data_IF_030435476642
#
_entry.id   IF_030435476642
#
_cell.length_a   1.000
_cell.length_b   1.000
_cell.length_c   1.000
_cell.angle_alpha   90.00
_cell.angle_beta   90.00
_cell.angle_gamma   90.00
#
_symmetry.space_group_name_H-M   'P 1'
#
loop_
_entity.id
_entity.type
_entity.pdbx_description
1 polymer ?
#
# COMPACT_ATOMS: atom_id res chain seq x y z
N UNK A 1 13.65 4.62 -28.74
CA UNK A 1 12.67 3.36 -28.69
C UNK A 1 12.08 3.69 -27.31
N UNK A 2 10.98 4.69 -27.61
CA UNK A 2 9.68 4.27 -26.82
C UNK A 2 9.18 3.17 -26.15
N UNK A 3 9.33 2.41 -25.43
CA UNK A 3 8.50 0.98 -25.40
C UNK A 3 7.41 1.46 -24.47
N UNK A 4 6.29 1.55 -25.67
CA UNK A 4 4.97 1.17 -25.38
C UNK A 4 4.98 0.14 -24.76
N UNK A 5 4.48 0.21 -22.98
CA UNK A 5 4.01 -0.68 -21.89
C UNK A 5 2.75 -0.97 -22.12
N UNK A 6 2.27 -2.20 -22.54
CA UNK A 6 0.82 -2.55 -22.67
C UNK A 6 -0.08 -1.74 -21.60
N UNK A 7 -1.35 -1.87 -21.60
CA UNK A 7 -2.37 -1.52 -21.01
C UNK A 7 -2.15 -2.76 -19.83
N UNK A 8 -2.05 -3.05 -18.87
CA UNK A 8 -2.34 -3.86 -17.47
C UNK A 8 -1.43 -4.05 -16.53
N UNK A 9 -0.52 -3.99 -16.96
CA UNK A 9 0.60 -3.89 -15.43
C UNK A 9 0.73 -2.93 -14.63
N UNK A 10 0.79 -2.84 -13.09
CA UNK A 10 0.74 -1.64 -12.42
C UNK A 10 1.96 -1.98 -12.41
N UNK A 11 3.04 -0.42 -12.22
CA UNK A 11 4.22 -0.40 -12.40
C UNK A 11 4.89 -0.57 -10.45
N UNK A 12 3.77 -0.60 -9.74
CA UNK A 12 3.63 -1.25 -8.50
C UNK A 12 2.82 -2.35 -7.57
N UNK A 13 2.68 -3.43 -8.07
CA UNK A 13 1.81 -4.32 -7.90
C UNK A 13 1.37 -4.47 -6.54
N UNK A 14 0.42 -4.65 -6.14
CA UNK A 14 -0.35 -4.62 -4.59
C UNK A 14 -1.54 -6.11 -5.12
N UNK A 15 -1.33 -6.79 -3.89
CA UNK A 15 -2.78 -7.38 -3.47
C UNK A 15 -2.18 -8.72 -2.62
N UNK A 16 -3.63 -9.76 -3.38
CA UNK A 16 -3.18 -11.41 -2.92
C UNK A 16 -2.04 -11.81 -3.92
N UNK A 17 -1.05 -12.62 -3.22
CA UNK A 17 0.11 -13.15 -4.23
C UNK A 17 1.22 -12.80 -4.78
N UNK A 18 1.12 -11.50 -4.42
CA UNK A 18 1.96 -10.37 -5.05
C UNK A 18 3.25 -10.52 -3.71
N UNK A 19 3.96 -11.45 -3.77
CA UNK A 19 5.68 -11.89 -2.58
C UNK A 19 6.42 -10.30 -3.14
N UNK A 20 7.32 -10.33 -4.19
CA UNK A 20 8.21 -9.47 -4.81
C UNK A 20 7.15 -7.57 -4.91
N UNK A 21 8.53 -7.40 -3.55
CA UNK A 21 8.32 -5.79 -3.51
C UNK A 21 9.17 -4.67 -3.86
N UNK A 22 9.84 -5.71 -4.41
CA UNK A 22 11.02 -4.10 -5.19
C UNK A 22 10.19 -3.30 -6.43
N UNK A 23 9.69 -3.90 -6.98
CA UNK A 23 8.80 -2.49 -7.69
C UNK A 23 8.31 -1.49 -7.27
N UNK A 24 7.23 -1.95 -5.89
CA UNK A 24 6.54 -1.19 -5.40
C UNK A 24 7.89 0.33 -4.54
N UNK A 25 9.06 -0.54 -3.99
CA UNK A 25 9.86 0.19 -3.28
C UNK A 25 10.94 1.36 -4.67
N UNK A 26 11.07 0.25 -5.72
CA UNK A 26 11.57 1.31 -7.16
C UNK A 26 10.82 2.89 -7.31
N UNK A 27 9.15 2.53 -7.71
CA UNK A 27 8.15 3.22 -7.82
C UNK A 27 8.35 4.10 -6.85
N UNK A 28 8.43 3.96 -5.00
CA UNK A 28 8.43 4.63 -3.85
C UNK A 28 9.74 5.70 -3.83
N UNK A 29 10.58 5.04 -4.58
CA UNK A 29 11.71 6.29 -4.17
C UNK A 29 11.91 7.18 -5.96
N UNK A 30 11.12 6.81 -6.41
CA UNK A 30 10.66 7.58 -7.55
C UNK A 30 9.59 8.45 -7.44
N UNK A 31 8.75 8.93 -6.08
CA UNK A 31 7.73 9.34 -5.60
C UNK A 31 9.12 10.26 -4.79
N UNK A 32 9.84 9.61 -3.95
CA UNK A 32 10.33 10.39 -3.02
C UNK A 32 11.43 11.37 -3.51
N UNK A 33 11.74 11.13 -5.20
CA UNK A 33 12.94 11.98 -5.86
C UNK A 33 12.30 13.17 -6.75
N UNK A 34 10.83 12.82 -6.95
CA UNK A 34 10.21 13.91 -7.51
C UNK A 34 10.30 15.51 -7.34
N UNK A 35 11.07 15.85 -8.41
CA UNK A 35 11.53 17.25 -8.06
C UNK A 35 10.13 18.51 -7.50
N UNK A 36 10.62 19.10 -7.13
CA UNK A 36 9.43 19.95 -6.61
C UNK A 36 8.96 19.68 -5.58
N UNK A 37 8.70 18.40 -4.64
CA UNK A 37 8.10 17.62 -3.59
C UNK A 37 9.32 17.75 -2.49
N UNK A 38 10.19 18.43 -2.27
CA UNK A 38 11.31 18.05 -1.40
C UNK A 38 10.54 18.68 0.12
N UNK A 39 9.54 19.82 0.20
CA UNK A 39 8.86 20.45 1.10
C UNK A 39 7.79 19.69 1.44
N UNK A 40 7.17 18.47 1.04
CA UNK A 40 6.06 17.82 1.26
C UNK A 40 6.31 17.00 2.36
N UNK A 41 5.31 17.38 3.64
CA UNK A 41 5.77 16.53 4.53
C UNK A 41 5.83 15.19 4.59
N UNK A 42 5.02 14.19 3.96
CA UNK A 42 4.71 13.36 3.56
C UNK A 42 6.21 12.44 3.26
N UNK A 43 6.89 13.63 2.14
CA UNK A 43 8.33 13.12 1.92
C UNK A 43 9.62 13.51 2.61
N UNK A 44 9.34 14.43 3.22
CA UNK A 44 10.48 14.82 4.46
C UNK A 44 10.78 13.89 5.14
N UNK A 45 9.75 13.12 5.72
CA UNK A 45 9.02 12.59 6.83
C UNK A 45 9.55 10.77 6.56
N UNK A 46 9.68 10.25 5.31
CA UNK A 46 9.72 9.31 4.68
C UNK A 46 8.59 8.21 5.24
N UNK A 47 7.39 8.96 4.61
CA UNK A 47 5.62 8.79 5.11
C UNK A 47 4.95 8.50 4.11
N UNK A 48 5.83 8.02 2.85
CA UNK A 48 4.75 7.66 1.77
C UNK A 48 4.77 6.19 1.49
N UNK A 49 3.53 5.70 1.42
CA UNK A 49 2.62 4.16 1.97
C UNK A 49 1.76 4.18 -0.12
N UNK A 50 1.76 2.86 -0.11
CA UNK A 50 0.87 2.24 -0.93
C UNK A 50 -0.46 1.49 -0.59
N UNK A 51 -1.45 1.37 -1.02
CA UNK A 51 -2.70 0.75 -0.78
C UNK A 51 -2.92 0.21 -2.35
N UNK A 52 -3.53 -1.18 -1.80
CA UNK A 52 -4.26 -1.70 -3.19
C UNK A 52 -5.83 -1.03 -3.01
N UNK A 53 -6.17 -0.58 -4.37
CA UNK A 53 -8.02 -0.03 -5.35
C UNK A 53 -8.60 -1.53 -4.92
N UNK A 54 -8.64 -2.32 -4.47
CA UNK A 54 -8.86 -3.71 -4.28
C UNK A 54 -9.63 -3.57 -2.76
N UNK A 55 -8.47 -3.20 -1.85
CA UNK A 55 -9.01 -2.93 -0.38
C UNK A 55 -10.14 -1.70 -0.36
N UNK A 56 -10.22 -1.24 -0.98
CA UNK A 56 -11.67 -0.01 -0.88
C UNK A 56 -13.12 -0.45 -0.85
N UNK A 57 -13.10 -1.83 -1.34
CA UNK A 57 -14.41 -2.32 -1.69
C UNK A 57 -14.84 -3.46 -0.69
N UNK A 58 -15.51 -4.32 -1.00
CA UNK A 58 -15.83 -5.53 -0.05
C UNK A 58 -14.42 -5.39 1.21
N UNK A 59 -13.53 -5.11 1.11
CA UNK A 59 -12.28 -4.91 2.23
C UNK A 59 -12.34 -4.00 2.38
N UNK A 60 -13.25 -2.90 2.85
CA UNK A 60 -13.25 -1.61 3.27
C UNK A 60 -12.60 -1.17 4.57
N UNK A 61 -12.91 -2.17 5.65
CA UNK A 61 -12.37 -2.63 7.02
C UNK A 61 -10.67 -2.62 6.92
N UNK A 62 -10.07 -3.35 6.32
CA UNK A 62 -9.11 -3.55 6.05
C UNK A 62 -8.32 -1.94 5.74
N UNK A 63 -9.24 -1.15 4.86
CA UNK A 63 -8.34 0.10 4.36
C UNK A 63 -8.54 0.88 5.37
N UNK A 64 -9.55 1.06 5.75
CA UNK A 64 -9.46 1.80 6.99
C UNK A 64 -8.33 1.47 8.47
N UNK A 65 -8.05 0.50 8.40
CA UNK A 65 -7.44 0.16 9.51
C UNK A 65 -5.95 0.15 8.79
N UNK A 66 -5.49 0.05 7.91
CA UNK A 66 -3.80 0.55 7.11
C UNK A 66 -3.98 1.72 7.19
N UNK A 67 -5.01 2.70 6.52
CA UNK A 67 -4.60 4.41 6.96
C UNK A 67 -4.35 4.52 8.38
N UNK A 68 -5.13 4.10 9.16
CA UNK A 68 -5.04 4.29 10.90
C UNK A 68 -3.79 3.97 11.02
N UNK A 69 -3.28 2.99 10.22
CA UNK A 69 -1.55 2.19 10.78
C UNK A 69 -0.63 3.57 10.18
N UNK A 70 -0.78 4.18 9.43
CA UNK A 70 -0.27 4.58 8.28
C UNK A 70 -0.36 5.86 9.00
N UNK A 71 -1.22 6.81 9.57
CA UNK A 71 -1.60 7.83 10.60
C UNK A 71 -1.04 7.43 12.12
N UNK A 72 -1.09 6.74 12.52
CA UNK A 72 -0.77 6.44 13.96
C UNK A 72 -0.39 5.65 14.71
N UNK A 73 1.07 5.09 13.86
CA UNK A 73 1.87 4.07 13.99
C UNK A 73 2.29 3.57 15.48
N UNK A 74 1.76 4.50 16.41
CA UNK A 74 2.10 4.52 17.98
C UNK A 74 1.37 3.64 18.79
N UNK A 75 -0.11 4.15 17.89
CA UNK A 75 -1.34 3.72 19.22
C UNK A 75 -1.66 2.10 18.23
N UNK A 76 -1.26 1.95 17.30
CA UNK A 76 -2.09 0.67 16.71
C UNK A 76 -0.69 -0.77 16.72
N UNK A 77 0.54 -0.71 17.69
CA UNK A 77 1.15 -1.67 17.64
C UNK A 77 0.63 -2.91 18.33
N UNK A 78 -0.51 -2.79 18.80
CA UNK A 78 -1.45 -4.35 18.85
C UNK A 78 -2.35 -4.55 18.60
N UNK A 79 -2.63 -3.88 16.87
CA UNK A 79 -3.53 -4.21 16.13
C UNK A 79 -2.67 -5.12 15.02
N UNK A 80 -3.09 -6.41 15.16
CA UNK A 80 -2.80 -7.15 13.83
C UNK A 80 -3.59 -6.86 12.80
N UNK A 81 -3.98 -5.74 12.06
CA UNK A 81 -5.31 -5.95 11.26
C UNK A 81 -5.12 -7.17 9.90
N UNK A 82 -4.44 -7.48 9.30
CA UNK A 82 -4.47 -8.13 8.50
C UNK A 82 -4.50 -9.81 8.79
N UNK A 83 -3.94 -10.24 10.04
CA UNK A 83 -3.66 -11.81 10.30
C UNK A 83 -5.39 -12.20 11.20
N UNK A 84 -5.99 -11.50 11.59
CA UNK A 84 -7.28 -11.53 12.56
C UNK A 84 -8.48 -11.13 11.16
N UNK A 85 -7.91 -10.27 10.27
CA UNK A 85 -9.33 -10.23 9.64
C UNK A 85 -9.02 -10.82 8.10
N UNK A 86 -8.01 -11.31 7.91
CA UNK A 86 -7.62 -12.47 6.93
C UNK A 86 -8.19 -14.20 7.31
N UNK A 87 -7.99 -14.24 8.62
CA UNK A 87 -9.05 -15.44 9.33
C UNK A 87 -10.23 -15.25 9.50
N UNK A 88 -10.79 -14.50 9.66
CA UNK A 88 -12.20 -13.77 9.72
C UNK A 88 -12.55 -14.18 8.42
N UNK A 89 -12.15 -13.35 7.74
CA UNK A 89 -12.71 -13.55 6.17
C UNK A 89 -12.32 -14.86 5.57
N UNK A 90 -11.42 -15.68 5.78
CA UNK A 90 -11.41 -17.05 5.30
C UNK A 90 -12.67 -17.95 6.09
N UNK A 91 -12.85 -17.71 7.25
CA UNK A 91 -13.51 -18.46 8.04
C UNK A 91 -15.20 -18.11 7.53
N UNK A 92 -15.40 -16.98 6.85
CA UNK A 92 -16.98 -16.56 6.33
C UNK A 92 -16.79 -16.62 5.07
N UNK A 93 -15.88 -16.76 4.00
CA UNK A 93 -16.20 -17.46 2.68
C UNK A 93 -15.73 -18.99 2.37
N UNK A 94 -15.56 -20.07 3.83
CA UNK A 94 -15.34 -20.98 3.60
C UNK A 94 -16.83 -21.67 3.29
#
# INVERSE_FOLDING_TARGET
>A
MIETTHAGASRAPLGYGIIDIAPVEEFREEIMSTPGWENVNAIKNNRVYFISTAASSVHHCCFLLYMAKCFYPNYLKMLIPMKFLMNGLRDFLA
#
